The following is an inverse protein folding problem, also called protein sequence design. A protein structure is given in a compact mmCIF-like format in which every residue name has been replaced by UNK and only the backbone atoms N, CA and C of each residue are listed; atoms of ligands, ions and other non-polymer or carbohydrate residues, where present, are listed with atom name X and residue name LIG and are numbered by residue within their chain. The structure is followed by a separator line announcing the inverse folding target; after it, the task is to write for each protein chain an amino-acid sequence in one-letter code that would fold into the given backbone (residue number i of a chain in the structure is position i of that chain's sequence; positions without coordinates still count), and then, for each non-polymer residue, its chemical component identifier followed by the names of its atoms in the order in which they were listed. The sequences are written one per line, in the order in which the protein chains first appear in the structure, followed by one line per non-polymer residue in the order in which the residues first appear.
data_IF_670199286391
#
_entry.id   IF_670199286391
#
_cell.length_a   1.000
_cell.length_b   1.000
_cell.length_c   1.000
_cell.angle_alpha   90.00
_cell.angle_beta   90.00
_cell.angle_gamma   90.00
#
_symmetry.space_group_name_H-M   'P 1'
#
loop_
_entity.id
_entity.type
_entity.pdbx_description
1 polymer ?
#
# COMPACT_ATOMS: atom_id res chain seq x y z
N UNK A 1 23.34 -19.89 -8.04
CA UNK A 1 23.22 -18.91 -7.04
C UNK A 1 22.29 -19.02 -6.19
N UNK A 2 22.31 -19.47 -4.58
CA UNK A 2 21.01 -19.81 -3.88
C UNK A 2 20.87 -18.05 -3.54
N UNK A 3 19.77 -17.66 -3.26
CA UNK A 3 20.09 -16.54 -2.01
C UNK A 3 19.07 -17.22 -1.24
N UNK A 4 19.31 -16.50 0.24
CA UNK A 4 18.72 -16.68 1.42
C UNK A 4 18.18 -15.49 2.25
N UNK A 5 16.57 -15.40 1.84
CA UNK A 5 16.22 -13.80 2.53
C UNK A 5 16.50 -13.94 4.20
N UNK A 6 16.55 -12.97 4.81
CA UNK A 6 16.47 -13.22 5.98
C UNK A 6 15.30 -13.00 6.52
N UNK A 7 13.72 -12.55 5.89
CA UNK A 7 12.52 -12.19 6.41
C UNK A 7 11.87 -13.56 5.26
N UNK A 8 10.73 -14.22 5.95
CA UNK A 8 9.99 -14.96 5.13
C UNK A 8 9.50 -14.94 3.88
N UNK A 9 10.02 -15.51 3.14
CA UNK A 9 8.78 -15.11 1.63
C UNK A 9 7.86 -15.87 0.86
N UNK A 10 7.56 -15.88 0.14
CA UNK A 10 6.43 -16.59 -0.20
C UNK A 10 6.62 -17.54 -1.46
N UNK A 11 7.93 -16.80 -1.89
CA UNK A 11 8.82 -18.28 -2.92
C UNK A 11 10.20 -17.81 -2.58
N UNK A 12 10.59 -19.17 -2.79
CA UNK A 12 12.15 -19.08 -2.85
C UNK A 12 12.55 -18.69 -4.24
N UNK A 13 13.91 -18.63 -4.05
CA UNK A 13 14.43 -17.92 -5.82
C UNK A 13 14.42 -19.13 -6.91
N UNK A 14 14.81 -20.24 -6.73
CA UNK A 14 14.28 -21.38 -7.66
C UNK A 14 12.83 -21.56 -7.78
N UNK A 15 11.55 -21.04 -6.78
CA UNK A 15 10.25 -20.75 -7.67
C UNK A 15 10.12 -19.37 -8.77
N UNK A 16 10.66 -18.89 -8.41
CA UNK A 16 10.78 -17.07 -8.80
C UNK A 16 10.97 -17.87 -10.38
N UNK A 17 12.09 -18.23 -10.68
CA UNK A 17 12.98 -18.44 -11.91
C UNK A 17 11.66 -19.17 -12.90
N UNK A 18 10.57 -19.81 -12.14
CA UNK A 18 10.03 -20.66 -13.09
C UNK A 18 8.54 -19.92 -13.31
N UNK A 19 8.45 -18.44 -13.00
CA UNK A 19 7.35 -17.51 -13.13
C UNK A 19 7.34 -16.68 -14.60
N UNK A 20 6.64 -16.37 -15.33
CA UNK A 20 6.77 -15.65 -16.30
C UNK A 20 7.03 -14.49 -16.27
N UNK A 21 7.71 -13.94 -16.80
CA UNK A 21 8.34 -12.54 -17.47
C UNK A 21 7.19 -11.39 -16.62
N UNK A 22 6.56 -11.33 -17.22
CA UNK A 22 4.93 -10.29 -17.38
C UNK A 22 4.83 -10.51 -15.49
N UNK A 23 4.30 -11.51 -15.34
CA UNK A 23 4.22 -11.58 -13.91
C UNK A 23 5.27 -11.28 -12.86
N UNK A 24 6.07 -11.79 -13.13
CA UNK A 24 7.95 -11.27 -12.07
C UNK A 24 7.84 -9.32 -12.60
N UNK A 25 7.59 -8.68 -13.33
CA UNK A 25 7.61 -7.29 -13.61
C UNK A 25 6.64 -6.31 -13.28
N UNK A 26 4.90 -7.05 -13.05
CA UNK A 26 3.97 -6.63 -12.39
C UNK A 26 3.94 -6.68 -10.63
N UNK A 27 4.56 -7.94 -10.46
CA UNK A 27 4.97 -8.60 -8.84
C UNK A 27 5.77 -7.07 -8.48
N UNK A 28 7.19 -6.49 -9.13
CA UNK A 28 8.06 -5.81 -8.63
C UNK A 28 7.44 -4.38 -8.93
N UNK A 29 6.46 -4.08 -9.59
CA UNK A 29 6.25 -2.77 -10.10
C UNK A 29 4.81 -2.40 -8.26
N UNK A 30 4.20 -3.27 -8.64
CA UNK A 30 3.29 -3.51 -7.63
C UNK A 30 4.27 -3.47 -5.80
N UNK A 31 5.16 -4.63 -5.51
CA UNK A 31 5.80 -4.14 -4.34
C UNK A 31 6.32 -2.80 -4.09
N UNK A 32 7.18 -1.76 -5.22
CA UNK A 32 7.72 -0.50 -5.49
C UNK A 32 6.61 0.11 -4.87
N UNK A 33 5.32 -0.11 -5.42
CA UNK A 33 3.99 1.42 -5.05
C UNK A 33 3.93 1.02 -3.42
N UNK A 34 4.03 -0.36 -3.15
CA UNK A 34 3.35 -0.76 -1.85
C UNK A 34 4.71 -0.15 -0.55
N UNK A 35 5.79 -0.50 -1.58
CA UNK A 35 6.60 -0.23 -0.20
C UNK A 35 7.41 1.53 -0.40
N UNK A 36 6.81 2.77 -1.41
CA UNK A 36 6.36 3.89 -1.84
C UNK A 36 5.56 4.29 -0.81
N UNK A 37 4.46 3.87 -0.54
CA UNK A 37 3.37 4.57 0.58
C UNK A 37 4.16 4.13 1.77
N UNK A 38 4.17 2.73 2.48
CA UNK A 38 5.01 2.49 3.18
C UNK A 38 6.30 3.55 3.68
N UNK A 39 7.16 3.88 3.28
CA UNK A 39 8.10 4.68 3.16
C UNK A 39 7.38 6.43 3.81
N UNK A 40 6.30 6.51 3.19
CA UNK A 40 5.81 7.76 3.14
C UNK A 40 4.61 7.37 5.02
N UNK A 41 3.99 6.48 5.06
CA UNK A 41 3.67 6.15 6.30
C UNK A 41 5.05 6.05 7.67
N UNK A 42 6.27 5.12 7.41
CA UNK A 42 7.18 5.84 8.13
C UNK A 42 7.63 6.66 8.15
N UNK A 43 7.93 8.15 7.56
CA UNK A 43 7.97 9.02 7.39
C UNK A 43 7.14 9.68 8.70
N UNK A 44 6.14 9.59 8.22
CA UNK A 44 4.83 10.52 8.89
C UNK A 44 5.13 9.84 10.46
N UNK A 45 4.99 8.53 10.86
CA UNK A 45 5.13 7.95 11.99
C UNK A 45 6.33 8.38 12.43
N UNK A 46 8.06 8.54 12.07
CA UNK A 46 9.05 9.33 12.81
C UNK A 46 8.75 10.59 13.28
N UNK A 47 8.10 11.11 12.30
CA UNK A 47 7.59 12.86 12.55
C UNK A 47 6.36 13.08 13.83
N UNK A 48 6.07 12.54 14.05
CA UNK A 48 5.32 11.97 15.70
C UNK A 48 6.22 11.42 16.37
N UNK A 49 6.75 10.65 16.57
CA UNK A 49 7.54 10.03 17.56
C UNK A 49 8.62 11.19 18.11
N UNK A 50 9.15 11.81 16.77
CA UNK A 50 10.56 12.91 17.08
C UNK A 50 9.98 14.45 17.79
N UNK A 51 8.98 14.55 16.89
CA UNK A 51 7.93 16.06 18.31
C UNK A 51 7.12 15.71 19.32
N UNK A 52 6.78 14.31 19.40
CA UNK A 52 6.12 14.22 20.73
C UNK A 52 7.36 14.26 21.94
N UNK A 53 6.97 14.91 23.18
CA UNK A 53 7.82 14.73 24.08
C UNK A 53 7.23 13.46 24.79
N UNK A 54 5.93 12.55 24.62
CA UNK A 54 5.52 11.44 25.55
C UNK A 54 5.59 10.21 24.53
N UNK A 55 6.12 9.12 25.26
CA UNK A 55 6.62 7.88 24.71
C UNK A 55 5.13 7.55 24.33
N UNK A 56 4.71 6.97 22.75
CA UNK A 56 3.57 6.60 22.31
C UNK A 56 3.99 5.13 21.69
N UNK A 57 3.50 4.19 22.39
CA UNK A 57 4.01 2.61 21.98
C UNK A 57 3.52 2.35 21.41
N UNK A 58 2.24 2.61 21.05
CA UNK A 58 1.31 1.96 19.74
C UNK A 58 1.81 2.64 18.56
N UNK A 59 2.34 3.73 18.53
CA UNK A 59 3.36 4.62 17.16
C UNK A 59 4.80 3.89 16.58
N UNK A 60 4.92 3.62 18.28
CA UNK A 60 6.75 2.89 18.04
C UNK A 60 6.84 1.50 17.58
N UNK A 61 5.17 0.65 17.91
CA UNK A 61 5.10 -0.47 16.83
C UNK A 61 4.66 -0.56 15.94
N UNK A 62 3.85 -0.03 15.70
CA UNK A 62 3.31 0.69 14.44
C UNK A 62 4.62 1.10 13.30
N UNK A 63 5.82 1.60 13.64
CA UNK A 63 6.89 2.41 12.98
C UNK A 63 8.17 0.89 12.90
N UNK A 64 8.27 0.30 13.95
CA UNK A 64 8.71 -1.37 14.24
C UNK A 64 8.02 -2.21 12.84
N UNK A 65 6.79 -2.42 12.67
CA UNK A 65 6.51 -3.44 12.21
C UNK A 65 6.35 -3.03 10.64
N UNK A 66 5.93 -1.77 10.26
CA UNK A 66 6.17 -1.64 9.01
C UNK A 66 7.71 -1.32 8.58
N UNK A 67 8.64 -1.22 8.92
CA UNK A 67 10.07 -1.66 9.03
C UNK A 67 10.36 -3.01 8.69
N UNK A 68 9.91 -3.79 9.44
CA UNK A 68 9.91 -5.45 9.18
C UNK A 68 9.46 -5.72 7.60
N UNK A 69 8.17 -5.03 7.38
CA UNK A 69 7.26 -5.26 6.14
C UNK A 69 7.86 -4.70 4.73
N UNK A 70 8.72 -3.09 5.46
CA UNK A 70 9.62 -2.92 3.82
C UNK A 70 10.76 -3.63 3.92
N UNK A 71 11.62 -4.31 4.86
CA UNK A 71 12.60 -5.50 4.66
C UNK A 71 12.04 -6.40 4.07
N UNK A 72 11.01 -6.94 4.40
CA UNK A 72 10.87 -8.60 3.74
C UNK A 72 10.45 -8.08 1.77
N UNK A 73 10.01 -6.96 1.83
CA UNK A 73 9.45 -6.29 0.84
C UNK A 73 10.58 -6.35 -0.40
N UNK A 74 11.44 -5.48 0.52
CA UNK A 74 12.97 -5.11 -0.22
C UNK A 74 13.22 -6.67 -0.95
N UNK A 75 13.58 -7.83 0.30
CA UNK A 75 14.17 -8.80 -0.06
C UNK A 75 13.61 -9.52 -1.16
N UNK A 76 11.97 -9.43 -1.26
CA UNK A 76 11.16 -9.89 -2.39
C UNK A 76 11.61 -9.19 -3.64
N UNK A 77 11.66 -8.05 -3.48
CA UNK A 77 11.83 -7.37 -4.86
C UNK A 77 13.59 -8.06 -5.14
N UNK A 78 14.06 -8.04 -4.81
CA UNK A 78 15.77 -8.88 -5.00
C UNK A 78 15.32 -9.78 -5.57
N UNK A 79 15.14 -10.98 -4.65
CA UNK A 79 14.35 -12.19 -5.39
C UNK A 79 14.13 -12.63 -6.85
N UNK A 80 13.13 -11.80 -6.89
CA UNK A 80 12.74 -11.00 -8.22
C UNK A 80 13.11 -10.89 -9.62
N UNK A 81 14.12 -10.10 -9.09
CA UNK A 81 14.90 -9.25 -9.76
C UNK A 81 16.24 -10.50 -10.26
N UNK A 82 16.64 -10.92 -9.56
CA UNK A 82 17.62 -11.92 -9.78
C UNK A 82 16.77 -13.07 -10.88
N UNK A 83 15.63 -13.67 -9.98
CA UNK A 83 14.94 -14.35 -11.37
C UNK A 83 14.71 -13.97 -13.00
N UNK A 84 14.32 -12.83 -12.78
CA UNK A 84 14.86 -12.11 -14.37
C UNK A 84 16.71 -11.92 -15.11
N UNK A 85 17.42 -11.95 -14.13
CA UNK A 85 18.81 -11.95 -14.29
C UNK A 85 18.83 -13.49 -15.02
N UNK A 86 18.68 -14.74 -14.43
CA UNK A 86 18.77 -16.21 -14.32
C UNK A 86 18.11 -16.07 -15.68
N UNK A 87 17.35 -15.61 -16.39
CA UNK A 87 16.28 -16.04 -17.73
C UNK A 87 16.97 -14.78 -18.25
N UNK A 88 18.41 -14.31 -18.86
CA UNK A 88 18.86 -13.80 -19.79
C UNK A 88 18.37 -11.91 -19.78
N UNK A 89 17.57 -11.45 -18.82
CA UNK A 89 16.44 -10.04 -19.16
C UNK A 89 17.48 -9.51 -17.28
N UNK A 90 18.63 -8.62 -17.78
CA UNK A 90 18.95 -7.58 -16.53
C UNK A 90 17.66 -6.77 -16.62
N UNK A 91 17.39 -6.55 -15.45
CA UNK A 91 16.29 -5.86 -14.99
C UNK A 91 17.30 -4.17 -14.84
N UNK A 92 16.77 -4.06 -16.20
CA UNK A 92 17.25 -2.34 -16.65
C UNK A 92 15.77 -1.94 -16.13
N UNK A 93 16.27 0.04 -16.68
CA UNK A 93 15.34 0.93 -16.75
C UNK A 93 13.95 0.78 -17.24
N UNK A 94 13.82 -0.27 -18.44
CA UNK A 94 12.61 -0.26 -19.11
C UNK A 94 11.64 -0.70 -18.71
N UNK A 95 12.19 -1.55 -17.60
CA UNK A 95 10.85 -1.93 -16.86
C UNK A 95 10.81 -1.60 -15.07
N UNK A 96 11.44 -0.55 -15.39
CA UNK A 96 11.32 0.81 -13.63
C UNK A 96 9.86 1.30 -14.22
N UNK A 97 9.31 1.27 -15.37
CA UNK A 97 8.13 1.93 -15.71
C UNK A 97 6.80 1.78 -14.01
N UNK A 98 6.99 2.44 -13.47
CA UNK A 98 5.69 2.89 -12.62
C UNK A 98 4.08 2.79 -13.35
N UNK A 99 3.47 2.39 -12.91
CA UNK A 99 2.00 2.32 -13.60
C UNK A 99 1.84 3.87 -13.37
N UNK A 100 2.04 4.98 -14.42
CA UNK A 100 1.36 5.77 -14.18
C UNK A 100 -0.24 6.25 -14.09
N UNK A 101 -0.85 6.07 -12.70
CA UNK A 101 -2.22 5.95 -12.46
C UNK A 101 -2.31 7.09 -12.99
N UNK A 102 -3.38 7.20 -14.33
CA UNK A 102 -4.35 8.13 -14.42
C UNK A 102 -5.06 9.10 -13.49
N UNK A 103 -5.46 9.84 -12.87
CA UNK A 103 -5.91 10.59 -12.01
C UNK A 103 -6.64 10.29 -11.31
N UNK A 104 -6.09 10.59 -9.88
CA UNK A 104 -6.76 11.46 -8.77
C UNK A 104 -7.35 12.78 -9.29
N UNK A 105 -8.77 12.92 -9.48
CA UNK A 105 -9.35 13.76 -9.84
C UNK A 105 -9.28 14.19 -8.67
N UNK A 106 -8.98 15.75 -7.94
CA UNK A 106 -9.39 16.21 -6.89
C UNK A 106 -10.24 17.40 -7.77
N UNK A 107 -11.70 16.58 -7.15
CA UNK A 107 -12.66 17.38 -6.96
C UNK A 107 -12.70 18.52 -5.97
N UNK A 108 -12.14 19.48 -5.49
CA UNK A 108 -12.55 20.23 -4.20
C UNK A 108 -13.17 21.39 -5.25
N UNK A 109 -14.03 21.68 -5.11
CA UNK A 109 -15.17 22.61 -5.64
C UNK A 109 -16.54 22.52 -5.71
N UNK A 110 -17.37 23.18 -4.35
CA UNK A 110 -18.31 23.73 -3.79
C UNK A 110 -19.48 23.90 -5.27
N UNK A 111 -20.51 23.55 -5.29
CA UNK A 111 -21.94 24.48 -4.93
C UNK A 111 -22.78 23.68 -4.11
N UNK A 112 -23.53 24.05 -3.47
CA UNK A 112 -25.06 24.13 -3.22
C UNK A 112 -25.91 23.88 -4.33
N UNK A 113 -26.95 22.49 -3.91
CA UNK A 113 -28.18 22.48 -4.23
C UNK A 113 -29.02 22.16 -3.37
N UNK A 114 -29.83 22.87 -2.56
CA UNK A 114 -31.23 22.72 -2.19
C UNK A 114 -31.53 21.63 -2.80
N UNK A 115 -32.22 20.36 -2.23
CA UNK A 115 -33.75 20.26 -2.11
C UNK A 115 -34.10 18.84 -1.07
N UNK A 116 -34.44 19.15 -0.10
CA UNK A 116 -35.55 18.82 1.03
C UNK A 116 -36.38 17.76 0.54
N UNK A 117 -36.42 16.93 0.19
CA UNK A 117 -37.49 15.79 -0.21
C UNK A 117 -38.23 15.47 1.15
N UNK A 118 -39.16 16.10 1.80
CA UNK A 118 -40.09 15.56 2.81
C UNK A 118 -40.67 14.75 2.47
N UNK A 119 -40.27 13.38 3.01
CA UNK A 119 -41.33 12.12 3.08
C UNK A 119 -42.24 12.03 4.28
N UNK A 120 -43.78 12.38 3.52
CA UNK A 120 -44.61 12.75 4.75
C UNK A 120 -44.55 11.21 5.29
N UNK A 121 -44.80 11.34 7.08
CA UNK A 121 -44.65 10.45 7.40
C UNK A 121 -46.15 10.76 7.77
N UNK A 122 -46.99 9.62 7.70
CA UNK A 122 -48.85 9.58 7.98
C UNK A 122 -49.02 9.88 8.99
N UNK A 123 -50.06 10.98 9.89
CA UNK A 123 -50.42 10.68 10.73
C UNK A 123 -51.87 9.34 11.29
N UNK A 124 -51.38 9.56 12.88
CA UNK A 124 -52.47 9.25 13.61
C UNK A 124 -52.32 9.33 15.04
N UNK A 125 -51.55 10.57 15.68
CA UNK A 125 -52.03 10.56 17.46
C UNK A 125 -52.80 11.24 17.78
N UNK A 126 -53.92 10.68 17.92
CA UNK A 126 -55.33 11.57 18.29
C UNK A 126 -55.70 10.73 19.80
N UNK A 127 -55.60 10.21 20.54
CA UNK A 127 -55.74 9.53 21.42
C UNK A 127 -56.36 10.69 22.64
N UNK A 128 -57.26 10.72 22.91
CA UNK A 128 -57.85 11.93 23.83
C UNK A 128 -57.61 11.24 25.32
N UNK A 129 -57.53 12.65 26.16
CA UNK A 129 -57.70 12.33 27.72
C UNK A 129 -57.88 13.46 28.12
N UNK A 130 -59.23 13.33 28.34
CA UNK A 130 -60.43 13.96 29.02
C UNK A 130 -61.37 13.26 29.56
#
# INVERSE_FOLDING_TARGET
MDYIPRHPQPFTLAEATRLEVPVITEEIARLQNSLNYLQRTQDELKEHLTGSSEEDAVLEEAYTDNSKVIASQKERITILKMALSNKGMPYSNHYDASPNLPGAVRSAGTSLNTTVTATSLQTDDGGIDL
#
